data_IF_671582246519
#
_entry.id   IF_671582246519
#
_cell.length_a   1.000
_cell.length_b   1.000
_cell.length_c   1.000
_cell.angle_alpha   90.00
_cell.angle_beta   90.00
_cell.angle_gamma   90.00
#
_symmetry.space_group_name_H-M   'P 1'
#
loop_
_entity.id
_entity.type
_entity.pdbx_description
1 polymer ?
#
# COMPACT_ATOMS: atom_id res chain seq x y z
N UNK A 1 34.95 12.84 9.66
CA UNK A 1 34.25 13.63 8.64
C UNK A 1 32.87 13.63 8.67
N UNK A 2 32.09 14.81 8.71
CA UNK A 2 30.50 14.45 8.58
C UNK A 2 30.59 14.98 6.84
N UNK A 3 30.34 14.05 6.04
CA UNK A 3 29.91 14.49 4.82
C UNK A 3 28.63 15.90 4.56
N UNK A 4 29.22 17.04 4.75
CA UNK A 4 28.47 17.90 4.17
C UNK A 4 27.33 17.47 3.12
N UNK A 5 26.60 16.72 2.86
CA UNK A 5 25.32 16.86 1.95
C UNK A 5 25.39 18.31 1.49
N UNK A 6 25.62 18.24 0.30
CA UNK A 6 25.19 19.45 -0.28
C UNK A 6 24.03 20.19 -1.01
N UNK A 7 22.87 19.86 -0.10
CA UNK A 7 21.80 20.11 0.00
C UNK A 7 21.52 21.85 -0.14
N UNK A 8 20.82 22.01 -1.78
CA UNK A 8 20.32 23.46 -1.15
C UNK A 8 19.60 23.87 -0.70
N UNK A 9 19.53 24.91 -0.03
CA UNK A 9 19.03 25.78 1.27
C UNK A 9 17.69 25.24 0.80
N UNK A 10 17.13 25.90 -0.66
CA UNK A 10 16.08 25.50 -1.18
C UNK A 10 14.87 24.54 -1.50
N UNK A 11 15.73 23.37 -1.71
CA UNK A 11 15.18 21.79 -1.68
C UNK A 11 15.35 21.57 -0.23
N UNK A 12 15.81 21.88 1.01
CA UNK A 12 15.44 21.62 1.99
C UNK A 12 13.69 22.43 2.31
N UNK A 13 14.04 23.58 2.23
CA UNK A 13 12.35 24.12 2.04
C UNK A 13 11.30 23.30 1.58
N UNK A 14 11.56 23.31 0.12
CA UNK A 14 10.23 22.88 -0.41
C UNK A 14 9.87 21.06 0.17
N UNK A 15 11.19 20.54 0.58
CA UNK A 15 11.10 19.44 0.90
C UNK A 15 9.84 19.44 2.42
N UNK A 16 10.62 20.60 3.41
CA UNK A 16 9.73 20.53 4.60
C UNK A 16 8.15 21.59 4.51
N UNK A 17 8.25 22.33 3.56
CA UNK A 17 6.88 22.70 3.26
C UNK A 17 5.63 21.50 2.63
N UNK A 18 6.36 20.59 1.59
CA UNK A 18 5.57 19.73 1.59
C UNK A 18 5.02 18.54 2.98
N UNK A 19 5.96 17.84 3.66
CA UNK A 19 5.71 17.69 4.74
C UNK A 19 5.15 17.96 5.86
N UNK A 20 5.06 19.87 5.70
CA UNK A 20 4.31 20.32 6.68
C UNK A 20 2.61 20.44 6.04
N UNK A 21 2.71 20.81 5.14
CA UNK A 21 1.14 20.46 3.96
C UNK A 21 0.65 18.97 4.21
N UNK A 22 1.65 18.18 4.38
CA UNK A 22 1.09 16.41 4.73
C UNK A 22 0.81 16.35 6.18
N UNK A 23 1.43 16.84 7.10
CA UNK A 23 1.01 16.79 8.26
C UNK A 23 -0.22 17.81 8.24
N UNK A 24 -0.70 18.50 8.16
CA UNK A 24 -1.84 19.00 8.49
C UNK A 24 -3.02 18.54 7.72
N UNK A 25 -2.80 18.16 6.60
CA UNK A 25 -3.84 17.17 5.56
C UNK A 25 -4.08 16.14 6.53
N UNK A 26 -3.03 15.56 7.24
CA UNK A 26 -3.34 14.25 7.73
C UNK A 26 -4.17 14.18 9.28
N UNK A 27 -3.33 15.67 9.78
CA UNK A 27 -4.50 16.52 11.14
C UNK A 27 -5.83 16.58 10.57
N UNK A 28 -6.15 17.08 9.83
CA UNK A 28 -7.79 17.51 9.61
C UNK A 28 -8.51 16.13 9.06
N UNK A 29 -7.99 14.98 8.70
CA UNK A 29 -8.58 13.82 8.17
C UNK A 29 -8.76 13.32 9.56
N UNK A 30 -7.50 13.18 10.70
CA UNK A 30 -7.70 12.24 11.98
C UNK A 30 -8.57 13.26 13.22
N UNK A 31 -8.80 14.34 13.17
CA UNK A 31 -10.05 15.16 13.32
C UNK A 31 -11.90 14.68 13.15
N UNK A 32 -11.66 14.45 11.89
CA UNK A 32 -12.88 13.81 11.51
C UNK A 32 -13.18 12.41 12.28
N UNK A 33 -12.21 11.66 12.19
CA UNK A 33 -12.16 10.22 13.04
C UNK A 33 -12.28 10.16 14.18
N UNK A 34 -12.82 11.30 14.87
CA UNK A 34 -13.20 11.59 16.41
C UNK A 34 -11.76 11.00 17.58
N UNK A 35 -11.02 9.86 17.50
CA UNK A 35 -10.19 9.16 18.05
C UNK A 35 -8.74 9.01 17.27
N UNK A 36 -7.77 9.73 17.45
CA UNK A 36 -6.68 9.33 17.02
C UNK A 36 -5.81 8.24 17.09
N UNK A 37 -6.22 7.21 17.62
CA UNK A 37 -6.18 5.67 18.12
C UNK A 37 -7.00 5.35 16.85
N UNK A 38 -8.34 5.25 16.79
CA UNK A 38 -8.83 5.11 15.97
C UNK A 38 -8.62 5.31 14.26
N UNK A 39 -8.23 6.47 14.19
CA UNK A 39 -7.80 6.79 12.95
C UNK A 39 -6.46 6.11 12.65
N UNK A 40 -5.51 6.18 13.47
CA UNK A 40 -4.28 5.18 13.24
C UNK A 40 -4.42 4.06 13.47
N UNK A 41 -4.89 3.23 13.87
CA UNK A 41 -5.81 1.97 13.28
C UNK A 41 -6.89 1.48 12.08
N UNK A 42 -7.70 2.52 11.76
CA UNK A 42 -8.04 2.45 10.43
C UNK A 42 -6.98 2.67 9.63
N UNK A 43 -6.02 3.51 9.43
CA UNK A 43 -4.99 3.94 8.13
C UNK A 43 -4.36 2.57 8.42
N UNK A 44 -3.82 1.80 9.52
CA UNK A 44 -2.77 0.50 9.46
C UNK A 44 -3.97 -0.21 9.02
N UNK A 45 -5.39 -0.58 9.62
CA UNK A 45 -5.82 -1.84 8.62
C UNK A 45 -5.81 -1.93 7.38
N UNK A 46 -5.75 -0.85 6.62
CA UNK A 46 -6.02 -0.40 5.06
C UNK A 46 -4.28 -0.96 4.65
N UNK A 47 -3.37 -0.93 5.18
CA UNK A 47 -2.26 -1.41 4.46
C UNK A 47 -1.97 -3.12 4.96
N UNK A 48 -2.05 -3.01 6.05
CA UNK A 48 -1.82 -4.26 6.72
C UNK A 48 -2.34 -5.40 5.69
N UNK A 49 -3.70 -5.16 5.51
CA UNK A 49 -4.12 -6.54 4.89
C UNK A 49 -3.38 -6.55 3.40
N UNK A 50 -3.29 -5.45 2.92
CA UNK A 50 -2.50 -5.87 1.71
C UNK A 50 -1.20 -6.39 1.54
N UNK A 51 -0.35 -6.00 2.62
CA UNK A 51 0.92 -6.49 2.79
C UNK A 51 0.92 -8.03 3.36
N UNK A 52 0.08 -8.64 4.60
CA UNK A 52 -0.41 -9.64 4.41
C UNK A 52 -0.75 -10.53 3.49
N UNK A 53 -1.40 -10.21 2.35
CA UNK A 53 -1.80 -10.48 1.56
C UNK A 53 -0.40 -10.62 0.87
N UNK A 54 0.26 -10.05 0.44
CA UNK A 54 1.67 -10.22 -0.34
C UNK A 54 2.73 -11.47 -0.37
N UNK A 55 2.78 -11.17 1.23
CA UNK A 55 3.53 -12.36 2.03
C UNK A 55 2.88 -13.40 2.15
N UNK A 56 1.45 -13.68 2.13
CA UNK A 56 0.52 -15.58 1.49
C UNK A 56 1.00 -15.33 0.08
N UNK A 57 0.51 -14.99 -0.69
CA UNK A 57 1.31 -14.81 -2.33
C UNK A 57 2.75 -15.69 -2.50
N UNK A 58 3.62 -14.59 -1.56
CA UNK A 58 5.14 -15.19 -1.68
C UNK A 58 5.66 -16.54 -1.18
N UNK A 59 4.98 -16.55 -0.27
CA UNK A 59 4.92 -18.10 0.48
C UNK A 59 4.28 -19.52 0.09
N UNK A 60 3.07 -19.18 -0.99
CA UNK A 60 2.25 -20.04 -0.74
C UNK A 60 1.88 -20.04 -2.57
N UNK A 61 2.30 -18.92 -2.95
CA UNK A 61 2.53 -18.65 -4.68
C UNK A 61 3.20 -18.45 -5.26
N UNK A 62 4.42 -19.12 -5.36
CA UNK A 62 5.97 -18.59 -5.41
C UNK A 62 5.98 -18.69 -7.14
N UNK A 63 5.25 -18.70 -7.77
CA UNK A 63 4.81 -19.04 -9.61
C UNK A 63 4.57 -17.79 -10.18
N UNK A 64 3.91 -17.03 -8.98
CA UNK A 64 2.90 -15.71 -9.55
C UNK A 64 3.83 -15.07 -9.44
N UNK A 65 4.11 -13.95 -11.12
CA UNK A 65 4.86 -12.81 -11.16
C UNK A 65 4.56 -11.34 -10.38
N UNK A 66 5.72 -11.04 -9.90
CA UNK A 66 5.60 -10.03 -9.25
C UNK A 66 4.93 -8.62 -9.64
N UNK A 67 4.67 -8.35 -10.79
CA UNK A 67 3.80 -7.33 -11.84
C UNK A 67 2.41 -7.95 -11.40
N UNK A 68 1.98 -8.95 -11.55
CA UNK A 68 0.34 -9.44 -11.32
C UNK A 68 0.21 -9.49 -10.05
N UNK A 69 1.21 -9.33 -8.67
CA UNK A 69 1.05 -9.11 -7.37
C UNK A 69 1.00 -7.65 -7.21
N UNK A 70 1.88 -7.00 -7.79
CA UNK A 70 2.04 -5.56 -7.80
C UNK A 70 0.52 -4.74 -8.28
N UNK A 71 0.21 -5.05 -9.42
CA UNK A 71 -0.89 -4.92 -9.56
C UNK A 71 -2.22 -5.07 -8.92
N UNK A 72 -2.68 -6.36 -8.36
CA UNK A 72 -3.12 -6.98 -7.55
C UNK A 72 -3.52 -5.65 -6.22
N UNK A 73 -2.66 -5.63 -5.75
CA UNK A 73 -2.18 -4.64 -4.82
C UNK A 73 -2.80 -3.02 -4.74
N UNK A 74 -2.61 -2.78 -5.55
CA UNK A 74 -2.96 -1.17 -5.66
C UNK A 74 -4.84 -1.19 -6.11
N UNK A 75 -4.99 -2.47 -6.77
CA UNK A 75 -6.55 -2.42 -7.14
C UNK A 75 -7.80 -3.26 -6.19
N UNK A 76 -6.47 -3.29 -5.02
CA UNK A 76 -7.24 -3.92 -3.64
C UNK A 76 -7.52 -2.56 -3.30
N UNK A 77 -5.93 -2.46 -2.55
CA UNK A 77 -6.35 -1.06 -1.58
C UNK A 77 -7.41 0.15 -2.41
N UNK A 78 -6.96 0.19 -3.47
CA UNK A 78 -8.56 1.18 -4.10
C UNK A 78 -9.58 0.68 -3.67
N UNK A 79 -9.75 -0.34 -4.10
CA UNK A 79 -11.23 -1.04 -3.44
C UNK A 79 -11.44 -0.66 -1.81
N UNK A 80 -10.63 -0.85 -1.24
CA UNK A 80 -10.49 -0.89 0.31
C UNK A 80 -11.13 -0.01 0.66
N UNK A 81 -10.62 1.21 0.02
CA UNK A 81 -10.07 2.98 0.14
C UNK A 81 -12.29 3.02 -0.04
N UNK A 82 -12.43 2.76 -1.24
CA UNK A 82 -13.68 2.89 -1.53
C UNK A 82 -14.86 2.67 -0.82
N UNK A 83 -14.57 1.26 -0.45
CA UNK A 83 -15.37 0.78 0.64
C UNK A 83 -15.28 1.41 1.79
N UNK A 84 -14.51 2.00 2.33
CA UNK A 84 -14.35 2.71 3.61
C UNK A 84 -14.89 3.73 3.87
N UNK A 85 -14.89 4.49 2.26
CA UNK A 85 -15.98 5.87 2.49
C UNK A 85 -17.22 5.76 2.58
N UNK A 86 -17.50 4.17 2.29
CA UNK A 86 -19.23 4.20 1.52
C UNK A 86 -19.78 3.72 2.42
N UNK A 87 -18.99 2.67 3.44
CA UNK A 87 -19.61 1.66 4.25
C UNK A 87 -18.66 1.70 5.64
N UNK A 88 -19.76 2.00 6.59
CA UNK A 88 -19.32 1.76 8.26
C UNK A 88 -18.96 0.95 8.62
N UNK A 89 -18.88 -0.08 8.03
CA UNK A 89 -17.91 -1.25 9.11
C UNK A 89 -16.89 -1.08 9.66
N UNK A 90 -16.67 -2.27 10.60
CA UNK A 90 -15.79 -2.15 11.67
C UNK A 90 -14.42 -2.05 11.00
N UNK A 91 -13.64 -1.43 11.26
CA UNK A 91 -12.00 -1.41 10.43
C UNK A 91 -11.55 -3.06 10.36
N UNK A 92 -11.38 -3.71 11.24
CA UNK A 92 -11.03 -4.46 11.49
C UNK A 92 -11.09 -5.85 10.36
N UNK A 93 -12.50 -5.40 9.45
CA UNK A 93 -13.03 -5.90 8.32
C UNK A 93 -12.07 -5.85 7.35
N UNK A 94 -11.19 -5.28 7.14
CA UNK A 94 -10.75 -4.16 6.08
C UNK A 94 -9.55 -5.12 5.85
N UNK A 95 -8.81 -5.44 6.87
CA UNK A 95 -7.79 -6.77 7.31
C UNK A 95 -7.91 -7.50 6.18
N UNK A 96 -8.82 -8.55 6.66
CA UNK A 96 -9.00 -10.12 5.69
C UNK A 96 -9.52 -9.47 4.31
N UNK A 97 -10.49 -8.81 3.72
CA UNK A 97 -11.06 -8.72 2.53
C UNK A 97 -9.50 -7.64 1.77
N UNK A 98 -8.65 -6.82 2.86
CA UNK A 98 -6.95 -6.82 1.74
C UNK A 98 -6.37 -8.07 1.38
N UNK A 99 -6.18 -8.76 2.51
CA UNK A 99 -5.68 -9.54 2.02
C UNK A 99 -5.82 -11.18 1.37
N UNK A 100 -7.53 -11.05 1.82
CA UNK A 100 -7.88 -12.16 0.57
C UNK A 100 -8.15 -11.63 -0.89
N UNK A 101 -8.21 -10.40 -0.96
CA UNK A 101 -8.30 -9.69 -1.92
C UNK A 101 -7.21 -9.52 -3.21
N UNK A 102 -6.11 -9.62 -2.43
CA UNK A 102 -4.84 -9.83 -2.99
C UNK A 102 -4.48 -11.17 -3.18
N UNK A 103 -4.98 -11.78 -2.61
CA UNK A 103 -4.61 -13.82 -2.98
C UNK A 103 -5.15 -13.75 -4.12
N UNK A 104 -6.28 -13.53 -4.43
CA UNK A 104 -7.57 -13.83 -5.29
C UNK A 104 -7.06 -13.43 -6.51
N UNK A 105 -6.94 -12.09 -6.17
CA UNK A 105 -6.57 -10.94 -7.90
C UNK A 105 -5.26 -11.28 -8.03
N UNK A 106 -4.21 -11.54 -7.29
CA UNK A 106 -3.61 -11.80 -7.91
C UNK A 106 -3.17 -13.34 -8.78
N UNK A 107 -4.17 -14.15 -8.35
CA UNK A 107 -4.32 -15.92 -8.68
C UNK A 107 -4.97 -15.48 -10.39
N UNK A 108 -6.47 -14.64 -10.04
CA UNK A 108 -6.57 -14.20 -11.30
C UNK A 108 -5.82 -13.70 -12.76
N UNK A 109 -5.28 -12.83 -12.52
CA UNK A 109 -4.55 -11.60 -12.98
C UNK A 109 -3.34 -12.62 -13.49
N UNK A 110 -2.86 -13.92 -12.82
CA UNK A 110 -1.66 -14.65 -13.78
C UNK A 110 -2.67 -15.63 -14.82
N UNK A 111 -3.98 -15.68 -14.45
CA UNK A 111 -4.59 -16.80 -15.17
C UNK A 111 -5.20 -16.02 -16.32
N UNK A 112 -5.34 -14.69 -16.47
CA UNK A 112 -6.32 -14.32 -17.66
C UNK A 112 -5.38 -12.86 -18.04
N UNK A 113 -4.52 -12.78 -17.53
CA UNK A 113 -3.16 -12.17 -18.47
C UNK A 113 -1.78 -12.41 -18.72
N UNK A 114 -1.25 -12.53 -19.72
CA UNK A 114 0.21 -13.20 -20.01
C UNK A 114 0.95 -11.85 -19.57
N UNK A 115 1.62 -11.92 -18.55
CA UNK A 115 2.50 -11.16 -18.52
C UNK A 115 3.90 -11.34 -18.87
N UNK A 116 4.62 -10.74 -19.73
CA UNK A 116 5.96 -10.91 -20.05
C UNK A 116 6.82 -11.55 -18.99
N UNK A 117 7.48 -12.96 -18.85
CA UNK A 117 7.96 -13.56 -18.05
C UNK A 117 9.60 -12.18 -18.28
N UNK A 118 9.99 -12.01 -17.07
CA UNK A 118 11.22 -11.04 -16.68
C UNK A 118 12.13 -12.08 -17.40
N UNK A 119 12.94 -11.71 -18.42
CA UNK A 119 13.93 -12.80 -19.03
C UNK A 119 15.08 -13.04 -17.44
N UNK A 120 15.08 -13.98 -17.44
CA UNK A 120 16.67 -14.26 -16.30
C UNK A 120 17.49 -13.66 -17.03
N UNK A 121 17.92 -12.49 -16.21
CA UNK A 121 19.89 -12.30 -17.18
C UNK A 121 20.58 -13.52 -17.05
N UNK A 122 21.08 -13.60 -18.02
CA UNK A 122 22.45 -14.77 -17.53
C UNK A 122 23.59 -14.53 -17.06
N UNK A 123 23.59 -15.64 -15.99
CA UNK A 123 24.26 -16.11 -14.89
C UNK A 123 25.37 -15.77 -15.41
N UNK A 124 26.50 -14.63 -15.56
CA UNK A 124 27.78 -14.70 -15.87
C UNK A 124 28.78 -15.29 -14.79
#
# INVERSE_FOLDING_TARGET
QVQETNSSPTRLRWITFFWGLYAIGFALLAYRLGSLIEAVNAVGSLVYGAVLGVFVVGWFLPKIQSNAVFTSVLLVEATVLVLWTTQDWPFLWYNPLGCLGVVALSWLLQHSVPFPSERKAPSN
#
